data_IF_498912383978
#
_entry.id   IF_498912383978
#
_cell.length_a   1.000
_cell.length_b   1.000
_cell.length_c   1.000
_cell.angle_alpha   90.00
_cell.angle_beta   90.00
_cell.angle_gamma   90.00
#
_symmetry.space_group_name_H-M   'P 1'
#
loop_
_entity.id
_entity.type
_entity.pdbx_description
1 polymer ?
#
# COMPACT_ATOMS: atom_id res chain seq x y z
N UNK A 1 17.98 -26.31 14.74
CA UNK A 1 17.74 -24.58 14.05
C UNK A 1 16.93 -24.58 13.40
N UNK A 2 15.69 -24.00 13.39
CA UNK A 2 15.04 -23.60 12.30
C UNK A 2 15.77 -22.47 11.72
N UNK A 3 15.28 -22.72 10.28
CA UNK A 3 15.87 -21.25 9.72
C UNK A 3 14.88 -20.18 9.88
N UNK A 4 15.31 -19.42 10.51
CA UNK A 4 14.72 -17.87 11.04
C UNK A 4 14.21 -17.56 9.15
N UNK A 5 13.01 -17.60 8.91
CA UNK A 5 12.79 -16.82 7.55
C UNK A 5 12.69 -15.23 8.10
N UNK A 6 13.87 -15.09 7.24
CA UNK A 6 14.40 -13.55 7.21
C UNK A 6 12.97 -12.77 6.55
N UNK A 7 11.95 -12.01 7.09
CA UNK A 7 11.15 -11.24 6.67
C UNK A 7 11.88 -10.31 5.70
N UNK A 8 11.41 -10.20 4.65
CA UNK A 8 12.31 -9.05 3.68
C UNK A 8 12.49 -7.91 4.60
N UNK A 9 13.43 -6.88 4.18
CA UNK A 9 13.08 -5.86 4.98
C UNK A 9 12.39 -4.73 4.34
N UNK A 10 11.64 -4.20 5.47
CA UNK A 10 10.53 -3.17 4.84
C UNK A 10 10.58 -2.36 4.25
N UNK A 11 12.16 -1.60 4.30
CA UNK A 11 12.32 -0.92 2.64
C UNK A 11 12.02 -1.72 1.69
N UNK A 12 12.85 -2.80 1.25
CA UNK A 12 12.48 -2.85 -0.01
C UNK A 12 10.93 -3.75 -0.82
N UNK A 13 10.10 -3.59 0.30
CA UNK A 13 8.73 -3.83 -0.01
C UNK A 13 8.33 -2.84 -0.27
N UNK A 14 8.74 -1.57 -0.06
CA UNK A 14 8.03 -0.36 0.32
C UNK A 14 8.86 0.11 -1.26
N UNK A 15 10.29 -0.10 -1.53
CA UNK A 15 10.96 0.67 -3.04
C UNK A 15 9.72 -0.55 -4.15
N UNK A 16 9.46 -1.99 -3.81
CA UNK A 16 8.76 -2.65 -4.94
C UNK A 16 7.73 -1.88 -5.13
N UNK A 17 6.55 -1.45 -4.03
CA UNK A 17 5.35 -1.20 -4.07
C UNK A 17 5.57 0.33 -4.60
N UNK A 18 6.81 1.21 -4.53
CA UNK A 18 7.04 2.27 -5.65
C UNK A 18 7.06 2.31 -7.04
N UNK A 19 7.92 1.36 -7.72
CA UNK A 19 8.24 0.64 -8.66
C UNK A 19 6.75 0.09 -9.39
N UNK A 20 6.03 -0.27 -8.69
CA UNK A 20 4.29 -1.20 -8.83
C UNK A 20 3.68 -0.28 -9.26
N UNK A 21 3.61 1.07 -8.19
CA UNK A 21 2.58 1.89 -8.67
C UNK A 21 3.22 2.62 -9.72
N UNK A 22 4.07 3.18 -9.96
CA UNK A 22 4.85 3.83 -11.19
C UNK A 22 4.78 3.42 -12.22
N UNK A 23 5.02 1.94 -12.71
CA UNK A 23 4.50 1.30 -13.34
C UNK A 23 3.16 1.53 -13.93
N UNK A 24 2.16 1.30 -13.13
CA UNK A 24 0.60 1.03 -12.91
C UNK A 24 0.46 2.69 -13.68
N UNK A 25 0.67 3.54 -13.02
CA UNK A 25 0.14 5.30 -13.19
C UNK A 25 0.57 5.45 -14.21
N UNK A 26 2.01 4.99 -15.40
CA UNK A 26 2.32 5.54 -16.36
C UNK A 26 1.38 4.66 -17.54
N UNK A 27 1.32 2.73 -17.69
CA UNK A 27 0.12 2.58 -17.85
C UNK A 27 -0.96 3.05 -18.38
N UNK A 28 -1.28 3.56 -17.41
CA UNK A 28 -3.09 3.68 -17.33
C UNK A 28 -3.14 5.45 -18.08
N UNK A 29 -1.58 6.26 -18.05
CA UNK A 29 -1.44 7.51 -18.37
C UNK A 29 -1.22 6.92 -20.16
N UNK A 30 -0.99 6.11 -20.46
CA UNK A 30 -0.44 6.01 -21.74
C UNK A 30 -1.51 4.87 -22.78
N UNK A 31 -2.96 4.92 -21.46
CA UNK A 31 -4.17 4.82 -22.53
C UNK A 31 -4.04 2.93 -22.68
N UNK A 32 -3.39 2.56 -22.37
CA UNK A 32 -2.78 0.58 -22.37
C UNK A 32 -3.34 -0.26 -22.04
N UNK A 33 -4.62 -0.18 -21.55
CA UNK A 33 -4.93 -1.35 -21.00
C UNK A 33 -5.91 -2.05 -22.62
N UNK A 34 -4.55 -2.26 -23.71
CA UNK A 34 -5.39 -2.53 -25.13
C UNK A 34 -6.23 -4.50 -25.30
N UNK A 35 -6.45 -4.87 -23.67
CA UNK A 35 -6.85 -6.18 -23.49
C UNK A 35 -7.76 -6.05 -21.94
N UNK A 36 -8.95 -6.87 -21.92
CA UNK A 36 -9.22 -7.51 -21.30
C UNK A 36 -7.88 -8.17 -20.31
N UNK A 37 -7.40 -9.24 -21.05
CA UNK A 37 -5.96 -9.85 -20.11
C UNK A 37 -5.46 -8.69 -19.51
N UNK A 38 -5.20 -7.64 -19.73
CA UNK A 38 -4.21 -6.96 -19.69
C UNK A 38 -4.94 -5.78 -18.32
N UNK A 39 -6.39 -5.29 -18.82
CA UNK A 39 -7.10 -4.84 -17.86
C UNK A 39 -7.30 -6.13 -16.26
N UNK A 40 -7.42 -7.29 -16.01
CA UNK A 40 -7.25 -8.72 -15.06
C UNK A 40 -5.87 -8.44 -14.51
N UNK A 41 -5.21 -8.78 -15.50
CA UNK A 41 -3.57 -7.96 -15.15
C UNK A 41 -3.35 -7.02 -13.91
N UNK A 42 -3.77 -5.66 -14.73
CA UNK A 42 -3.62 -4.31 -14.08
C UNK A 42 -4.29 -4.15 -12.23
N UNK A 43 -5.71 -4.75 -12.42
CA UNK A 43 -6.43 -4.78 -11.21
C UNK A 43 -6.04 -6.11 -10.35
N UNK A 44 -5.22 -7.55 -10.80
CA UNK A 44 -4.39 -8.48 -9.78
C UNK A 44 -3.16 -7.31 -9.14
N UNK A 45 -2.17 -6.88 -9.86
CA UNK A 45 -1.31 -6.26 -9.70
C UNK A 45 -1.93 -4.99 -8.12
N UNK A 46 -3.00 -4.31 -9.05
CA UNK A 46 -3.32 -3.10 -7.80
C UNK A 46 -3.36 -4.25 -6.36
N UNK A 47 -4.21 -5.30 -6.62
CA UNK A 47 -4.72 -5.86 -5.31
C UNK A 47 -4.03 -6.28 -4.25
N UNK A 48 -2.94 -6.76 -5.02
CA UNK A 48 -1.53 -7.25 -4.50
C UNK A 48 -0.69 -6.40 -3.68
N UNK A 49 -0.72 -5.23 -4.44
CA UNK A 49 -0.31 -3.78 -3.23
C UNK A 49 -1.02 -2.82 -2.50
N UNK A 50 -2.06 -3.59 -2.77
CA UNK A 50 -3.20 -2.46 -1.61
C UNK A 50 -3.23 -3.71 -0.60
N UNK A 51 -3.34 -5.11 -0.38
CA UNK A 51 -2.77 -6.16 0.30
C UNK A 51 -1.53 -5.66 1.32
N UNK A 52 -0.61 -5.63 -0.03
CA UNK A 52 0.92 -5.35 0.89
C UNK A 52 0.82 -3.81 2.05
N UNK A 53 0.18 -3.16 1.23
CA UNK A 53 -0.27 -1.36 2.11
C UNK A 53 -0.83 -2.35 3.16
N UNK A 54 -1.44 -2.65 3.55
CA UNK A 54 -3.03 -3.04 4.69
C UNK A 54 -1.93 -3.93 5.36
N UNK A 55 -0.70 -4.66 5.49
CA UNK A 55 0.19 -5.53 6.37
C UNK A 55 0.85 -4.56 6.65
N UNK A 56 1.83 -3.77 6.10
CA UNK A 56 2.73 -2.82 6.42
C UNK A 56 2.62 -1.82 7.29
N UNK A 57 1.70 -1.04 6.92
CA UNK A 57 1.22 0.28 7.33
C UNK A 57 0.88 0.24 8.89
N UNK A 58 -0.29 -0.83 9.50
CA UNK A 58 0.02 -0.58 10.98
C UNK A 58 1.10 -0.99 11.32
N UNK A 59 2.36 -1.62 11.10
CA UNK A 59 3.55 -2.08 11.67
C UNK A 59 4.09 -1.14 11.84
N UNK A 60 4.42 -0.05 10.35
CA UNK A 60 5.18 1.28 11.07
C UNK A 60 4.50 1.96 12.18
N UNK A 61 2.98 2.09 11.85
CA UNK A 61 2.51 3.28 12.82
C UNK A 61 2.47 2.33 14.13
N UNK A 62 2.65 1.31 14.59
CA UNK A 62 3.01 0.81 15.68
C UNK A 62 4.83 1.15 16.01
N UNK A 63 5.34 0.80 15.04
CA UNK A 63 6.79 0.99 15.25
C UNK A 63 7.25 2.48 15.95
N UNK A 64 6.63 3.55 14.99
CA UNK A 64 6.52 4.88 15.08
C UNK A 64 5.83 5.32 16.29
N UNK A 65 5.36 4.44 17.32
CA UNK A 65 3.95 4.71 18.80
C UNK A 65 4.68 4.26 19.71
N UNK A 66 5.65 3.42 19.36
CA UNK A 66 6.84 2.65 20.19
C UNK A 66 7.97 3.25 20.54
N UNK A 67 8.36 3.82 19.17
CA UNK A 67 9.53 4.78 19.49
C UNK A 67 9.31 5.74 20.54
N UNK A 68 8.36 6.65 20.08
CA UNK A 68 7.86 7.58 21.30
C UNK A 68 7.88 7.36 22.37
N UNK A 69 6.99 6.19 22.59
CA UNK A 69 6.92 5.82 24.00
C UNK A 69 8.31 5.45 24.65
N UNK A 70 9.28 5.45 24.03
CA UNK A 70 10.64 4.57 24.44
C UNK A 70 11.55 5.63 24.69
N UNK A 71 10.80 6.69 23.98
CA UNK A 71 11.64 8.12 24.02
C UNK A 71 12.57 8.57 23.06
N UNK A 72 12.64 8.04 21.68
CA UNK A 72 13.98 7.66 20.89
C UNK A 72 13.54 9.05 20.10
N UNK A 73 13.06 10.14 21.01
CA UNK A 73 13.24 11.39 20.35
C UNK A 73 14.86 11.97 21.66
N UNK A 74 15.60 12.69 21.18
CA UNK A 74 16.78 12.99 22.41
C UNK A 74 16.01 13.86 23.64
N UNK A 75 16.40 13.25 24.54
CA UNK A 75 16.30 14.52 25.43
C UNK A 75 17.50 15.30 25.57
N UNK A 76 17.91 15.91 24.95
CA UNK A 76 18.57 17.31 24.38
C UNK A 76 17.64 17.81 23.44
N UNK A 77 16.17 17.65 23.78
CA UNK A 77 15.33 18.65 22.96
C UNK A 77 14.78 18.57 21.68
N UNK A 78 13.80 17.52 20.92
CA UNK A 78 13.16 17.87 19.84
C UNK A 78 12.89 19.29 19.65
N UNK A 79 13.65 19.88 18.52
CA UNK A 79 13.05 20.90 18.42
C UNK A 79 11.26 20.73 18.27
N UNK A 80 10.87 22.08 18.10
CA UNK A 80 8.82 22.17 17.54
C UNK A 80 9.02 21.39 15.84
N UNK A 81 9.99 21.73 15.16
CA UNK A 81 10.11 20.89 14.16
C UNK A 81 10.14 19.62 13.96
N UNK A 82 10.95 18.87 15.07
CA UNK A 82 10.97 17.22 15.33
C UNK A 82 9.55 16.36 15.52
N UNK A 83 8.98 17.30 16.63
CA UNK A 83 7.31 16.88 17.01
C UNK A 83 6.32 16.97 15.58
N UNK A 84 6.44 18.44 14.98
CA UNK A 84 5.57 18.55 13.34
C UNK A 84 5.85 17.72 12.15
N UNK A 85 7.53 17.19 12.41
CA UNK A 85 8.05 15.82 11.46
C UNK A 85 7.62 14.64 11.98
N UNK A 86 7.22 14.39 12.99
CA UNK A 86 7.08 12.91 13.77
C UNK A 86 5.06 13.04 13.01
N UNK A 87 4.54 14.12 13.43
CA UNK A 87 2.77 14.15 13.60
C UNK A 87 2.55 14.31 11.85
N UNK A 88 3.45 14.76 11.28
CA UNK A 88 3.40 14.72 9.45
C UNK A 88 3.34 13.13 8.85
N UNK A 89 4.56 12.57 9.45
CA UNK A 89 4.78 11.10 9.22
C UNK A 89 3.53 10.48 9.83
N UNK A 90 2.95 10.36 11.25
CA UNK A 90 1.92 9.71 11.61
C UNK A 90 0.57 10.25 10.68
N UNK A 91 0.28 11.45 10.19
CA UNK A 91 -1.01 11.63 9.46
C UNK A 91 -0.60 11.50 7.89
N UNK A 92 0.43 11.22 7.40
CA UNK A 92 0.89 10.42 6.19
C UNK A 92 0.42 8.70 6.18
N UNK A 93 1.06 8.90 7.18
CA UNK A 93 0.57 7.01 7.10
C UNK A 93 -0.90 6.36 7.43
N UNK A 94 -1.52 7.53 8.20
CA UNK A 94 -2.99 7.32 8.42
C UNK A 94 -3.77 7.36 7.27
N UNK A 95 -3.02 8.28 6.69
CA UNK A 95 -3.89 8.71 5.39
C UNK A 95 -3.90 7.65 4.17
N UNK A 96 -2.37 7.30 4.18
CA UNK A 96 -2.28 5.86 3.25
C UNK A 96 -2.71 5.07 3.66
N UNK A 97 -3.41 4.58 4.96
CA UNK A 97 -3.90 3.33 5.11
C UNK A 97 -5.53 3.51 4.60
N UNK A 98 -6.06 4.75 4.91
CA UNK A 98 -7.26 5.05 4.57
C UNK A 98 -7.73 5.37 3.17
N UNK A 99 -6.69 5.43 2.28
CA UNK A 99 -6.31 5.67 0.53
C UNK A 99 -6.04 4.28 -0.03
N UNK A 100 -5.72 3.15 1.27
CA UNK A 100 -5.20 1.70 0.75
C UNK A 100 -6.65 0.85 0.90
N UNK A 101 -7.44 1.47 2.02
CA UNK A 101 -8.59 0.41 2.67
C UNK A 101 -10.17 0.76 1.24
N UNK A 102 -9.73 2.15 0.75
CA UNK A 102 -10.95 2.64 -0.37
C UNK A 102 -10.51 1.79 -1.85
N UNK A 103 -9.30 1.93 -2.04
CA UNK A 103 -8.63 1.12 -2.99
C UNK A 103 -8.85 -0.16 -3.02
N UNK A 104 -8.66 -0.77 -2.08
CA UNK A 104 -9.17 -2.36 -2.03
C UNK A 104 -10.95 -2.44 -2.32
N UNK A 105 -11.48 -2.03 -1.53
CA UNK A 105 -13.14 -1.63 -1.48
C UNK A 105 -13.65 -1.68 -3.14
N UNK A 106 -12.82 -0.55 -3.83
CA UNK A 106 -13.17 -0.08 -5.56
C UNK A 106 -12.41 -1.44 -6.21
N UNK A 107 -11.43 -1.68 -5.86
CA UNK A 107 -10.72 -3.03 -7.04
C UNK A 107 -11.73 -4.15 -6.71
N UNK A 108 -12.23 -4.28 -5.25
CA UNK A 108 -13.46 -5.59 -5.45
C UNK A 108 -14.68 -5.72 -6.03
N UNK A 109 -15.14 -4.22 -6.12
CA UNK A 109 -16.49 -3.61 -6.36
C UNK A 109 -16.40 -3.78 -8.19
N UNK A 110 -15.11 -3.48 -8.72
CA UNK A 110 -14.71 -3.52 -10.15
C UNK A 110 -14.32 -5.18 -11.21
N UNK A 111 -13.70 -6.06 -9.87
CA UNK A 111 -13.74 -7.64 -9.98
C UNK A 111 -14.57 -8.06 -10.23
N UNK A 112 -16.19 -7.60 -9.55
CA UNK A 112 -17.22 -8.41 -9.39
C UNK A 112 -17.68 -7.97 -10.60
N UNK A 113 -18.09 -6.73 -11.24
CA UNK A 113 -18.63 -5.96 -12.37
C UNK A 113 -17.82 -6.86 -13.80
N UNK A 114 -16.62 -7.07 -13.35
CA UNK A 114 -15.83 -7.78 -14.53
C UNK A 114 -16.33 -9.06 -14.92
N UNK A 115 -16.30 -9.54 -13.09
CA UNK A 115 -16.75 -10.73 -13.70
C UNK A 115 -18.58 -11.31 -13.84
N UNK A 116 -19.05 -10.63 -13.73
CA UNK A 116 -20.73 -10.54 -14.09
C UNK A 116 -20.74 -10.35 -15.85
N UNK A 117 -19.79 -9.27 -15.89
CA UNK A 117 -19.79 -9.28 -17.52
C UNK A 117 -18.59 -10.33 -18.49
N UNK A 118 -18.29 -11.01 -17.79
CA UNK A 118 -17.50 -12.64 -18.55
C UNK A 118 -18.43 -13.41 -18.36
N UNK A 119 -19.77 -13.86 -17.21
CA UNK A 119 -20.78 -14.92 -17.39
C UNK A 119 -21.50 -14.93 -18.34
N UNK A 120 -21.65 -16.13 -19.13
CA UNK A 120 -21.99 -16.28 -20.46
C UNK A 120 -23.74 -15.81 -19.79
N UNK A 121 -24.45 -14.66 -20.90
CA UNK A 121 -25.64 -14.98 -20.93
C UNK A 121 -26.11 -15.97 -21.33
N UNK A 122 -26.89 -16.92 -19.95
CA UNK A 122 -27.55 -17.97 -19.71
C UNK A 122 -28.75 -17.19 -20.03
N UNK A 123 -29.75 -16.67 -20.85
CA UNK A 123 -31.14 -16.58 -21.11
C UNK A 123 -31.73 -16.50 -22.97
#
# INVERSE_FOLDING_TARGET
MDPVSAEPPSYLLAAQASSIVRFLYRRVREGEPDSMADLNRTLGALRRLSDDLAHLLPGLQEQLEESLLDGGIPRTGPTAEAWDTVAGVGLALAGARAAGLLMAQELQASQRLLGGMAAPLDG
#
